data_IF_951564648028
#
_entry.id   IF_951564648028
#
_cell.length_a   1.000
_cell.length_b   1.000
_cell.length_c   1.000
_cell.angle_alpha   90.00
_cell.angle_beta   90.00
_cell.angle_gamma   90.00
#
_symmetry.space_group_name_H-M   'P 1'
#
loop_
_entity.id
_entity.type
_entity.pdbx_description
1 polymer ?
#
# COMPACT_ATOMS: atom_id res chain seq x y z
N UNK A 1 -2.98 -20.49 -3.64
CA UNK A 1 -3.49 -19.83 -2.80
C UNK A 1 -3.60 -18.20 -2.83
N UNK A 2 -5.02 -17.87 -2.37
CA UNK A 2 -5.55 -16.45 -2.29
C UNK A 2 -4.29 -15.30 -2.05
N UNK A 3 -4.07 -14.49 -2.67
CA UNK A 3 -2.93 -13.39 -2.80
C UNK A 3 -3.87 -12.24 -1.42
N UNK A 4 -2.41 -11.96 -0.79
CA UNK A 4 -2.74 -11.22 0.60
C UNK A 4 -3.74 -9.92 -0.67
N UNK A 5 -4.80 -9.72 0.35
CA UNK A 5 -5.18 -8.20 -0.26
C UNK A 5 -4.53 -6.97 -0.18
N UNK A 6 -3.49 -6.90 0.41
CA UNK A 6 -2.71 -5.89 0.58
C UNK A 6 -1.74 -5.68 -1.24
N UNK A 7 -1.83 -7.26 -1.47
CA UNK A 7 -0.54 -7.56 -2.64
C UNK A 7 -1.78 -7.14 -3.97
N UNK A 8 -3.00 -7.74 -3.74
CA UNK A 8 -3.94 -7.02 -4.82
C UNK A 8 -4.17 -5.82 -5.13
N UNK A 9 -3.82 -4.85 -3.91
CA UNK A 9 -4.39 -3.64 -4.08
C UNK A 9 -3.03 -2.82 -4.53
N UNK A 10 -2.01 -3.66 -4.48
CA UNK A 10 -0.79 -2.59 -5.20
C UNK A 10 -0.98 -3.20 -6.60
N UNK A 11 -1.19 -4.67 -6.96
CA UNK A 11 -1.31 -4.62 -8.65
C UNK A 11 -2.17 -4.16 -9.26
N UNK A 12 -3.61 -4.29 -8.63
CA UNK A 12 -4.63 -4.09 -9.28
C UNK A 12 -5.99 -3.00 -8.50
N UNK A 13 -5.12 -1.67 -8.39
CA UNK A 13 -6.25 -1.10 -7.05
C UNK A 13 -7.44 -0.50 -7.73
N UNK A 14 -7.97 -0.84 -9.45
CA UNK A 14 -8.93 -0.48 -9.39
C UNK A 14 -9.76 -1.51 -9.66
N UNK A 15 -9.80 -2.55 -9.31
CA UNK A 15 -10.54 -3.45 -9.22
C UNK A 15 -10.79 -4.59 -8.29
N UNK A 16 -10.90 -3.72 -6.53
CA UNK A 16 -10.62 -4.35 -5.64
C UNK A 16 -12.02 -5.41 -5.20
N UNK A 17 -12.07 -6.58 -4.61
CA UNK A 17 -13.50 -7.38 -4.22
C UNK A 17 -13.34 -6.72 -2.41
N UNK A 18 -13.89 -5.58 -1.91
CA UNK A 18 -14.03 -5.63 -0.30
C UNK A 18 -14.81 -6.23 0.39
N UNK A 19 -15.85 -7.11 0.20
CA UNK A 19 -16.97 -7.33 0.03
C UNK A 19 -16.96 -7.91 1.72
N UNK A 20 -15.92 -8.43 2.27
CA UNK A 20 -15.79 -9.34 3.84
C UNK A 20 -14.86 -8.41 4.21
N UNK A 21 -14.47 -7.54 3.71
CA UNK A 21 -13.33 -6.40 4.46
C UNK A 21 -14.10 -5.21 4.72
N UNK A 22 -14.36 -4.66 6.15
CA UNK A 22 -14.22 -3.34 6.99
C UNK A 22 -13.09 -2.40 6.56
N UNK A 23 -13.40 -0.80 7.22
CA UNK A 23 -12.77 -0.02 7.48
C UNK A 23 -12.08 -0.30 8.50
N UNK A 24 -12.72 -1.08 9.42
CA UNK A 24 -12.01 -1.28 11.17
C UNK A 24 -10.79 -2.43 11.10
N UNK A 25 -11.15 -3.46 9.98
CA UNK A 25 -10.10 -4.05 9.95
C UNK A 25 -9.01 -3.72 9.23
N UNK A 26 -8.41 -2.57 8.09
CA UNK A 26 -7.89 -1.80 7.77
C UNK A 26 -6.84 -1.18 9.11
N UNK A 27 -7.90 -0.79 9.52
CA UNK A 27 -7.28 0.54 10.66
C UNK A 27 -6.55 -0.51 11.65
N UNK A 28 -7.32 -1.62 12.41
CA UNK A 28 -6.65 -2.53 13.06
C UNK A 28 -5.15 -2.76 12.51
N UNK A 29 -5.20 -3.13 11.07
CA UNK A 29 -3.91 -3.61 10.55
C UNK A 29 -2.95 -2.28 10.38
N UNK A 30 -3.66 -1.05 10.05
CA UNK A 30 -2.25 0.16 10.24
C UNK A 30 -1.84 0.26 11.96
N UNK A 31 -2.99 -0.57 13.10
CA UNK A 31 -2.01 0.16 13.88
C UNK A 31 -0.91 -0.77 14.30
N UNK A 32 -1.37 -2.46 13.75
CA UNK A 32 -0.22 -3.45 14.37
C UNK A 32 0.79 -3.25 13.28
N UNK A 33 1.12 -2.57 12.13
CA UNK A 33 1.83 -2.01 11.11
C UNK A 33 2.75 -1.12 11.90
N UNK A 34 1.87 -0.02 12.42
CA UNK A 34 2.53 1.25 13.33
C UNK A 34 3.88 0.63 14.04
N UNK A 35 3.01 -0.13 15.21
CA UNK A 35 3.80 -0.86 16.20
C UNK A 35 4.88 -1.77 15.35
N UNK A 36 4.94 -2.35 14.66
CA UNK A 36 6.06 -2.66 14.08
C UNK A 36 6.91 -2.01 14.05
N UNK A 37 6.41 -1.24 13.00
CA UNK A 37 7.62 0.23 12.66
C UNK A 37 8.28 0.45 13.90
N UNK A 38 7.89 0.93 15.02
CA UNK A 38 8.23 1.38 16.71
C UNK A 38 9.30 0.26 16.87
N UNK A 39 9.14 -1.07 16.88
CA UNK A 39 9.68 -2.12 17.34
C UNK A 39 10.82 -2.27 16.35
N UNK A 40 10.67 -2.14 15.02
CA UNK A 40 11.59 -2.08 14.22
C UNK A 40 12.87 -0.88 14.64
N UNK A 41 12.36 -0.01 14.80
CA UNK A 41 13.09 1.87 15.09
C UNK A 41 13.80 1.18 16.41
N UNK A 42 13.01 0.70 17.66
CA UNK A 42 13.71 0.12 18.88
C UNK A 42 15.04 -1.06 18.76
N UNK A 43 14.72 -1.84 17.76
CA UNK A 43 15.46 -3.14 17.82
C UNK A 43 16.68 -2.43 16.83
N UNK A 44 16.70 -1.76 15.88
CA UNK A 44 17.91 -0.88 15.65
C UNK A 44 18.42 -0.46 16.42
N UNK A 45 18.33 0.63 17.35
CA UNK A 45 19.00 0.54 18.27
C UNK A 45 19.71 0.08 19.06
N UNK A 46 19.35 -1.34 19.53
CA UNK A 46 20.37 -2.54 19.94
C UNK A 46 21.16 -2.94 19.44
N UNK A 47 20.78 -2.65 18.23
CA UNK A 47 21.37 -4.55 17.08
C UNK A 47 22.86 -3.35 17.56
N UNK A 48 24.49 -4.64 17.41
CA UNK A 48 25.44 -3.76 16.71
C UNK A 48 25.51 -3.27 15.06
N UNK A 49 26.00 -2.47 14.73
CA UNK A 49 25.95 -2.32 13.57
C UNK A 49 26.59 -3.13 12.69
N UNK A 50 25.94 -3.41 11.13
CA UNK A 50 26.77 -4.33 10.43
C UNK A 50 25.47 -4.14 9.25
N UNK A 51 26.77 -4.20 7.94
CA UNK A 51 25.99 -3.36 7.21
C UNK A 51 24.58 -4.26 5.67
N UNK A 52 25.15 -5.65 6.00
CA UNK A 52 23.62 -6.13 5.90
C UNK A 52 23.02 -6.56 6.24
N UNK A 53 22.87 -6.00 8.02
CA UNK A 53 21.71 -5.98 8.92
C UNK A 53 20.95 -4.56 8.51
N UNK A 54 21.43 -3.45 8.58
CA UNK A 54 21.38 -1.76 8.01
C UNK A 54 20.31 -2.27 6.50
N UNK A 55 20.70 -2.87 5.62
CA UNK A 55 19.96 -3.11 4.47
C UNK A 55 19.34 -4.00 4.57
N UNK A 56 18.81 -4.96 5.30
CA UNK A 56 17.72 -5.97 5.65
C UNK A 56 16.42 -4.95 6.21
N UNK A 57 16.79 -4.35 7.66
CA UNK A 57 16.36 -3.39 8.12
C UNK A 57 15.31 -2.47 7.45
N UNK A 58 15.97 -1.77 6.65
CA UNK A 58 15.42 -0.74 5.86
C UNK A 58 14.60 -2.16 4.79
N UNK A 59 15.04 -2.54 4.12
CA UNK A 59 13.62 -3.25 3.11
C UNK A 59 12.44 -4.16 4.07
N UNK A 60 12.68 -4.11 5.49
CA UNK A 60 11.23 -4.98 6.69
C UNK A 60 10.58 -3.30 7.12
N UNK A 61 11.50 -2.22 7.00
CA UNK A 61 10.92 -0.84 7.16
C UNK A 61 9.93 -0.59 5.80
N UNK A 62 10.23 -0.18 5.08
CA UNK A 62 9.67 -0.28 3.32
C UNK A 62 8.84 -0.69 2.92
N UNK A 63 8.91 -2.12 3.18
CA UNK A 63 7.61 -3.03 2.74
C UNK A 63 6.56 -2.73 4.00
N UNK A 64 7.10 -2.51 5.45
CA UNK A 64 5.92 -2.22 6.59
C UNK A 64 5.19 -0.95 6.42
N UNK A 65 6.33 0.06 5.69
CA UNK A 65 5.53 1.82 5.36
C UNK A 65 4.81 1.58 4.07
N UNK A 66 4.88 0.39 2.92
CA UNK A 66 4.25 0.34 1.89
C UNK A 66 2.67 -0.44 2.16
N UNK A 67 3.07 -1.03 3.53
CA UNK A 67 1.21 -1.57 3.54
C UNK A 67 0.83 -0.87 4.83
N UNK A 68 1.65 0.33 5.24
CA UNK A 68 0.76 1.11 6.67
C UNK A 68 -0.16 2.24 5.34
N UNK A 69 0.29 2.04 3.92
CA UNK A 69 -0.22 3.35 3.01
C UNK A 69 -1.23 2.28 2.49
N UNK A 70 -1.15 1.15 2.38
CA UNK A 70 -1.90 -0.09 1.29
C UNK A 70 -3.25 0.23 2.46
N UNK A 71 -2.84 -0.06 3.73
CA UNK A 71 -4.11 -0.17 4.84
C UNK A 71 -4.56 0.91 4.93
N UNK A 72 -3.92 2.31 4.54
CA UNK A 72 -5.32 4.13 4.17
C UNK A 72 -5.69 3.74 2.96
N UNK A 73 -5.14 3.35 2.27
CA UNK A 73 -6.22 3.45 0.93
C UNK A 73 -7.42 2.02 1.42
N UNK A 74 -7.32 1.15 1.94
CA UNK A 74 -8.17 0.28 2.21
C UNK A 74 -9.23 0.76 2.92
N UNK A 75 -8.76 1.24 3.72
CA UNK A 75 -9.48 1.82 4.73
C UNK A 75 -10.73 2.74 4.04
N UNK A 76 -9.94 4.36 3.01
CA UNK A 76 -10.69 4.87 2.22
C UNK A 76 -11.77 4.08 1.40
N UNK A 77 -11.13 3.37 0.64
CA UNK A 77 -11.84 2.82 -0.37
C UNK A 77 -13.23 1.74 0.39
N UNK A 78 -13.55 1.00 1.36
CA UNK A 78 -14.27 0.59 2.35
C UNK A 78 -15.62 2.03 2.83
N UNK A 79 -14.66 3.10 3.18
CA UNK A 79 -15.48 4.24 3.49
C UNK A 79 -16.09 5.20 2.65
N UNK A 80 -15.48 4.96 1.69
CA UNK A 80 -15.87 6.15 0.39
C UNK A 80 -16.49 5.25 -1.12
N UNK A 81 -15.97 4.62 -1.54
CA UNK A 81 -15.35 3.77 -2.57
C UNK A 81 -17.02 3.15 -3.02
N UNK A 82 -17.82 2.11 -1.99
CA UNK A 82 -18.77 1.67 -1.92
C UNK A 82 -19.90 2.85 -1.66
N UNK A 83 -19.88 4.35 -1.60
CA UNK A 83 -20.92 5.15 -1.83
C UNK A 83 -20.68 5.92 -3.14
N UNK A 84 -19.51 6.26 -3.96
CA UNK A 84 -19.51 6.49 -5.38
C UNK A 84 -20.46 5.60 -5.99
N UNK A 85 -19.70 4.28 -6.20
CA UNK A 85 -19.99 3.47 -7.11
C UNK A 85 -21.81 3.61 -7.37
N UNK A 86 -22.42 3.20 -6.12
CA UNK A 86 -23.85 4.02 -5.75
C UNK A 86 -24.20 5.19 -6.58
N UNK A 87 -23.63 6.27 -6.36
CA UNK A 87 -23.99 7.87 -7.14
C UNK A 87 -23.88 7.71 -9.02
N UNK A 88 -23.16 6.64 -9.52
CA UNK A 88 -22.54 6.71 -10.82
C UNK A 88 -23.42 5.81 -11.57
N UNK A 89 -24.39 5.07 -10.93
CA UNK A 89 -25.55 3.86 -11.01
C UNK A 89 -26.42 4.46 -11.65
N UNK A 90 -27.18 5.08 -12.36
CA UNK A 90 -28.61 5.42 -13.13
C UNK A 90 -28.90 4.25 -14.70
N UNK A 91 -27.42 3.65 -14.83
CA UNK A 91 -27.40 3.27 -15.96
C UNK A 91 -26.47 1.87 -16.85
N UNK A 92 -26.20 1.44 -15.98
CA UNK A 92 -24.77 0.28 -16.26
C UNK A 92 -24.97 -0.91 -15.66
N UNK A 93 -24.88 -2.16 -16.48
CA UNK A 93 -24.77 -3.58 -16.05
C UNK A 93 -23.61 -3.86 -15.30
N UNK A 94 -23.98 -4.20 -14.25
CA UNK A 94 -23.29 -4.91 -12.70
C UNK A 94 -21.90 -5.45 -13.27
N UNK A 95 -21.35 -5.19 -12.35
CA UNK A 95 -20.19 -5.89 -11.38
C UNK A 95 -20.65 -4.70 -9.63
N UNK A 96 -21.25 -5.48 -8.97
CA UNK A 96 -22.01 -5.29 -7.60
C UNK A 96 -20.42 -5.49 -6.73
N UNK A 97 -20.05 -4.58 -6.05
CA UNK A 97 -19.08 -4.63 -4.68
C UNK A 97 -17.50 -4.47 -4.54
N UNK A 98 -17.37 -4.44 -6.59
CA UNK A 98 -15.53 -3.83 -7.09
C UNK A 98 -15.21 -2.09 -6.59
N UNK A 99 -14.13 -1.83 -6.10
CA UNK A 99 -13.74 -0.66 -5.83
C UNK A 99 -12.73 -0.14 -6.23
N UNK A 100 -12.55 1.11 -6.75
CA UNK A 100 -10.97 1.78 -7.18
C UNK A 100 -10.90 2.79 -6.78
N UNK A 101 -9.35 2.86 -6.90
CA UNK A 101 -8.51 4.59 -6.02
C UNK A 101 -9.77 5.83 -7.09
N UNK A 102 -10.18 5.41 -8.30
CA UNK A 102 -10.53 6.33 -8.89
C UNK A 102 -11.92 6.74 -8.05
N UNK A 103 -12.41 5.84 -7.17
CA UNK A 103 -14.46 6.29 -6.35
C UNK A 103 -13.49 7.03 -5.15
N UNK A 104 -12.49 7.15 -5.11
CA UNK A 104 -12.14 8.20 -3.61
C UNK A 104 -11.81 9.93 -4.05
N UNK A 105 -12.66 10.73 -3.26
CA UNK A 105 -12.56 11.79 -2.88
C UNK A 105 -11.08 12.63 -3.41
N UNK A 106 -11.03 13.55 -4.87
CA UNK A 106 -9.75 14.11 -4.99
C UNK A 106 -8.45 14.06 -3.86
N UNK A 107 -8.92 15.22 -2.59
CA UNK A 107 -7.86 14.79 -2.03
C UNK A 107 -7.48 14.00 -1.43
N UNK A 108 -7.80 13.05 -0.93
CA UNK A 108 -7.86 11.51 -0.31
C UNK A 108 -6.65 11.13 -1.15
N UNK A 109 -7.16 10.86 -2.78
CA UNK A 109 -6.50 10.40 -4.07
C UNK A 109 -5.07 11.04 -3.77
N UNK A 110 -4.40 12.08 -3.88
CA UNK A 110 -3.45 13.39 -3.76
C UNK A 110 -2.64 12.94 -2.69
N UNK A 111 -3.07 12.94 -1.46
CA UNK A 111 -2.39 12.79 -0.07
C UNK A 111 -1.68 11.33 -0.37
N UNK A 112 -2.42 10.31 -0.84
CA UNK A 112 -2.25 8.89 -0.94
C UNK A 112 -1.19 8.50 -2.34
N UNK A 113 -1.07 9.20 -3.03
CA UNK A 113 -0.07 9.14 -4.40
C UNK A 113 0.48 10.48 -3.41
N UNK A 114 0.80 11.36 -2.46
CA UNK A 114 1.86 12.11 -2.45
C UNK A 114 3.00 10.85 -1.59
N UNK A 115 2.21 10.24 -0.36
CA UNK A 115 3.09 9.46 0.29
C UNK A 115 3.11 8.21 -0.69
N UNK A 116 2.88 8.04 -1.59
CA UNK A 116 3.22 6.51 -2.46
C UNK A 116 4.78 7.33 -3.56
N UNK A 117 4.83 8.29 -3.41
CA UNK A 117 5.98 9.00 -4.40
C UNK A 117 7.12 8.46 -3.56
N UNK A 118 6.92 9.38 -2.00
CA UNK A 118 7.84 9.18 -0.81
C UNK A 118 8.75 7.67 -0.81
N UNK A 119 7.80 6.66 -0.56
CA UNK A 119 7.74 5.01 -0.54
C UNK A 119 8.28 4.86 -1.69
N UNK A 120 8.30 5.27 -2.85
CA UNK A 120 9.13 4.88 -4.42
C UNK A 120 10.43 5.45 -4.02
N UNK A 121 10.48 6.51 -3.76
CA UNK A 121 11.94 7.11 -3.66
C UNK A 121 12.97 6.25 -3.16
N UNK A 122 12.59 5.85 -1.93
CA UNK A 122 13.13 4.88 -1.03
C UNK A 122 13.23 3.65 -1.74
N UNK A 123 12.44 3.05 -1.85
CA UNK A 123 12.41 1.77 -2.69
C UNK A 123 13.42 1.66 -3.72
N UNK A 124 13.61 2.53 -4.39
CA UNK A 124 14.48 2.90 -5.09
C UNK A 124 16.24 2.97 -4.89
N UNK A 125 16.25 3.53 -3.49
CA UNK A 125 17.43 3.72 -2.83
C UNK A 125 17.91 2.53 -2.27
N UNK A 126 16.43 1.77 -1.49
CA UNK A 126 16.99 0.13 -1.16
C UNK A 126 17.65 -0.72 -2.40
N UNK A 127 16.22 -0.88 -3.05
CA UNK A 127 16.67 -1.95 -4.66
C UNK A 127 18.45 -1.61 -5.01
N UNK A 128 18.72 -0.01 -5.18
CA UNK A 128 19.88 -0.32 -5.95
C UNK A 128 21.30 -0.74 -5.31
N UNK A 129 20.47 -0.83 -3.79
CA UNK A 129 21.80 -0.89 -2.47
C UNK A 129 21.64 -2.45 -2.67
N UNK A 130 21.28 -3.29 -3.40
CA UNK A 130 21.04 -4.78 -2.99
C UNK A 130 20.87 -5.80 -4.06
N UNK A 131 20.27 -4.97 -5.34
CA UNK A 131 19.16 -5.56 -6.43
C UNK A 131 20.02 -5.16 -7.92
N UNK A 132 20.13 -6.06 -8.54
CA UNK A 132 20.61 -5.77 -9.91
C UNK A 132 20.31 -3.87 -10.41
N UNK A 133 20.57 -3.23 -10.85
CA UNK A 133 20.32 -1.52 -11.30
C UNK A 133 19.23 -2.16 -12.47
N UNK A 134 19.53 -3.08 -13.44
CA UNK A 134 18.84 -2.88 -14.97
C UNK A 134 17.25 -3.69 -14.55
N UNK A 135 17.32 -4.04 -13.78
CA UNK A 135 15.62 -4.57 -12.77
C UNK A 135 14.74 -3.55 -12.44
N UNK A 136 15.50 -2.46 -11.77
CA UNK A 136 14.73 -1.21 -11.45
C UNK A 136 13.15 -0.93 -11.77
N UNK A 137 13.64 -1.05 -13.35
CA UNK A 137 12.67 -0.53 -13.84
C UNK A 137 11.18 -1.12 -14.01
N UNK A 138 11.67 -2.85 -14.10
CA UNK A 138 10.75 -3.29 -14.30
C UNK A 138 10.28 -3.51 -12.83
N UNK A 139 10.31 -3.24 -11.51
CA UNK A 139 10.30 -3.34 -10.45
C UNK A 139 9.37 -2.32 -9.92
N UNK A 140 9.59 -1.12 -10.54
CA UNK A 140 8.90 0.35 -10.11
C UNK A 140 7.59 0.02 -11.14
N UNK A 141 7.38 -0.43 -11.96
CA UNK A 141 6.09 -0.75 -12.49
C UNK A 141 4.98 -0.82 -11.49
N UNK A 142 4.81 -1.74 -10.59
CA UNK A 142 4.44 -1.64 -8.78
C UNK A 142 3.80 -0.64 -8.66
N UNK A 143 4.45 0.19 -8.64
CA UNK A 143 4.29 1.90 -8.00
C UNK A 143 3.69 2.38 -9.11
N UNK A 144 3.24 2.55 -10.65
CA UNK A 144 2.75 2.91 -11.33
C UNK A 144 1.25 2.28 -11.61
N UNK A 145 0.81 1.50 -10.99
CA UNK A 145 -0.87 1.10 -10.80
C UNK A 145 -1.19 1.71 -10.08
N UNK A 146 -0.65 2.15 -8.92
CA UNK A 146 -1.66 2.59 -7.58
C UNK A 146 -2.08 4.12 -7.92
N UNK A 147 -2.05 4.50 -8.94
CA UNK A 147 -2.43 6.44 -9.09
C UNK A 147 -2.23 6.82 -10.70
#
# INVERSE_FOLDING_TARGET
MPISVFVEMILNPENLNLERLTPVIFKKARIELRRSLMALDAARKTLPYNFELALVLAEIKLVTELMVLTSRLGQALCMHGAKAARVREEGAPYSAGRVGVMHLPLTIRTDLANSLLEIRTQFQHVWLSRSIPSTLPNALKMFDNLF
#
